data_IF_489533192970
#
_entry.id   IF_489533192970
#
_cell.length_a   1.000
_cell.length_b   1.000
_cell.length_c   1.000
_cell.angle_alpha   90.00
_cell.angle_beta   90.00
_cell.angle_gamma   90.00
#
_symmetry.space_group_name_H-M   'P 1'
#
loop_
_entity.id
_entity.type
_entity.pdbx_description
1 polymer ?
#
# COMPACT_ATOMS: atom_id res chain seq x y z
N UNK A 1 2.92 -4.21 46.24
CA UNK A 1 3.52 -3.70 45.54
C UNK A 1 3.46 -3.43 44.33
N UNK A 2 2.59 -2.49 43.74
CA UNK A 2 2.45 -2.86 42.31
C UNK A 2 4.08 -2.38 41.52
N UNK A 3 3.62 -2.83 39.93
CA UNK A 3 4.80 -3.25 38.80
C UNK A 3 5.12 -2.11 38.61
N UNK A 4 6.23 -0.76 38.44
CA UNK A 4 6.39 0.19 37.71
C UNK A 4 5.99 0.31 36.42
N UNK A 5 4.70 0.77 35.84
CA UNK A 5 4.58 1.27 34.91
C UNK A 5 5.76 1.83 34.04
N UNK A 6 6.37 1.61 33.10
CA UNK A 6 6.83 2.40 32.23
C UNK A 6 6.53 2.79 31.17
N UNK A 7 6.31 3.98 31.02
CA UNK A 7 5.37 4.53 29.69
C UNK A 7 6.38 5.11 28.91
N UNK A 8 5.90 3.89 27.53
CA UNK A 8 7.08 3.85 26.52
C UNK A 8 6.13 4.89 25.78
N UNK A 9 7.02 6.44 25.58
CA UNK A 9 6.47 7.20 24.82
C UNK A 9 6.51 7.10 23.63
N UNK A 10 5.99 7.75 22.40
CA UNK A 10 6.45 7.00 20.76
C UNK A 10 7.64 8.77 20.60
N UNK A 11 8.72 8.26 19.90
CA UNK A 11 9.73 9.11 19.95
C UNK A 11 9.10 10.15 18.62
N UNK A 12 9.21 11.55 18.74
CA UNK A 12 9.38 12.68 17.30
C UNK A 12 9.71 11.66 15.95
N UNK A 13 9.20 11.63 14.88
CA UNK A 13 9.77 11.09 13.56
C UNK A 13 11.01 11.95 13.20
N UNK A 14 11.94 11.39 12.81
CA UNK A 14 13.24 12.49 12.47
C UNK A 14 13.07 13.01 10.74
N UNK A 15 12.71 11.81 10.09
CA UNK A 15 12.14 12.10 8.65
C UNK A 15 10.64 12.07 8.11
N UNK A 16 10.86 12.50 6.96
CA UNK A 16 9.41 12.57 6.43
C UNK A 16 8.87 10.67 5.77
N UNK A 17 10.17 10.24 5.85
CA UNK A 17 10.27 8.54 5.16
C UNK A 17 9.97 7.65 6.86
N UNK A 18 10.16 8.43 8.09
CA UNK A 18 9.96 7.69 9.20
C UNK A 18 8.24 6.92 9.12
N UNK A 19 7.17 8.42 8.57
CA UNK A 19 6.27 8.47 8.21
C UNK A 19 5.39 7.55 7.36
N UNK A 20 4.69 6.44 8.07
CA UNK A 20 3.64 5.87 7.30
C UNK A 20 2.82 6.58 6.81
N UNK A 21 1.74 8.04 6.92
CA UNK A 21 1.30 8.33 6.00
C UNK A 21 1.72 9.14 5.04
N UNK A 22 2.97 9.43 4.59
CA UNK A 22 3.88 9.93 4.12
C UNK A 22 4.45 8.98 2.84
N UNK A 23 5.14 7.81 3.57
CA UNK A 23 5.48 6.60 2.69
C UNK A 23 4.23 5.98 1.90
N UNK A 24 3.02 6.02 2.30
CA UNK A 24 1.47 5.74 1.66
C UNK A 24 1.38 6.67 0.42
N UNK A 25 1.27 8.02 0.65
CA UNK A 25 1.24 8.94 -0.23
C UNK A 25 1.92 9.17 -1.13
N UNK A 26 3.53 8.79 -1.00
CA UNK A 26 4.61 8.31 -1.91
C UNK A 26 3.96 7.69 -2.93
N UNK A 27 3.84 6.19 -2.09
CA UNK A 27 3.57 4.76 -2.78
C UNK A 27 2.41 4.99 -3.78
N UNK A 28 1.26 5.78 -3.48
CA UNK A 28 0.32 6.34 -4.65
C UNK A 28 0.61 7.19 -5.48
N UNK A 29 1.78 8.00 -5.42
CA UNK A 29 1.94 8.60 -6.28
C UNK A 29 2.69 7.89 -7.51
N UNK A 30 3.48 7.26 -6.91
CA UNK A 30 5.05 6.42 -7.59
C UNK A 30 4.12 5.31 -8.68
N UNK A 31 2.80 4.48 -7.94
CA UNK A 31 1.88 3.89 -8.95
C UNK A 31 1.52 4.40 -10.30
N UNK A 32 0.40 6.06 -9.70
CA UNK A 32 0.24 6.70 -11.17
C UNK A 32 1.37 6.87 -11.49
N UNK A 33 2.68 7.71 -11.10
CA UNK A 33 3.33 8.21 -12.64
C UNK A 33 4.06 6.77 -13.10
N UNK A 34 4.40 5.69 -12.62
CA UNK A 34 4.26 4.30 -13.15
C UNK A 34 3.29 3.77 -14.46
N UNK A 35 2.41 4.14 -14.14
CA UNK A 35 1.46 3.61 -15.09
C UNK A 35 1.14 4.55 -16.25
N UNK A 36 1.13 5.80 -16.14
CA UNK A 36 1.42 7.28 -17.05
C UNK A 36 2.84 6.57 -18.06
N UNK A 37 3.60 6.55 -17.45
CA UNK A 37 5.26 6.31 -18.05
C UNK A 37 5.14 5.13 -19.49
N UNK A 38 4.15 3.89 -18.38
CA UNK A 38 4.49 2.50 -19.56
C UNK A 38 3.03 3.00 -20.60
N UNK A 39 2.01 4.02 -20.79
CA UNK A 39 1.23 4.50 -21.64
C UNK A 39 2.13 4.92 -22.51
N UNK A 40 3.25 6.25 -21.31
CA UNK A 40 3.29 6.89 -22.91
C UNK A 40 4.55 6.31 -23.53
N UNK A 41 5.13 5.68 -23.31
CA UNK A 41 5.84 3.95 -23.97
C UNK A 41 5.32 3.41 -24.74
N UNK A 42 3.55 3.65 -24.90
CA UNK A 42 2.94 2.80 -26.06
C UNK A 42 3.14 1.02 -25.43
N UNK A 43 3.09 1.18 -24.20
CA UNK A 43 3.31 -0.54 -23.57
C UNK A 43 1.91 -0.36 -22.42
N UNK A 44 1.43 -2.23 -22.41
CA UNK A 44 0.66 -2.60 -22.05
C UNK A 44 1.21 -2.72 -20.17
N UNK A 45 0.36 -2.05 -19.74
CA UNK A 45 0.24 -2.47 -17.69
C UNK A 45 -0.52 -2.94 -17.53
N UNK A 46 -0.33 -3.96 -16.42
CA UNK A 46 -1.07 -4.66 -15.65
C UNK A 46 -1.27 -3.92 -14.04
N UNK A 47 -2.05 -3.70 -13.29
CA UNK A 47 -1.87 -2.98 -11.57
C UNK A 47 -3.44 -3.43 -11.07
N UNK A 48 -3.21 -3.30 -10.12
CA UNK A 48 -4.56 -3.75 -8.69
C UNK A 48 -5.28 -2.35 -8.57
N UNK A 49 -6.59 -2.07 -8.78
CA UNK A 49 -7.57 -0.77 -8.59
C UNK A 49 -8.70 -1.55 -7.58
N UNK A 50 -9.18 -1.29 -6.92
CA UNK A 50 -10.33 -1.51 -5.98
C UNK A 50 -10.76 -3.08 -5.88
N UNK A 51 -9.27 -3.76 -5.22
CA UNK A 51 -8.89 -5.33 -5.30
C UNK A 51 -8.98 -5.71 -6.79
N UNK A 52 -9.21 -5.13 -7.68
CA UNK A 52 -9.34 -5.95 -9.29
C UNK A 52 -7.92 -5.85 -9.93
N UNK A 53 -7.52 -6.86 -10.47
CA UNK A 53 -6.53 -6.84 -11.28
C UNK A 53 -7.08 -6.65 -12.67
N UNK A 54 -6.26 -5.52 -13.25
CA UNK A 54 -6.78 -4.52 -14.71
C UNK A 54 -5.10 -4.37 -15.43
N UNK A 55 -5.65 -5.64 -16.60
CA UNK A 55 -4.44 -4.11 -17.58
C UNK A 55 -5.10 -3.28 -18.30
N UNK A 56 -3.88 -2.27 -19.29
CA UNK A 56 -4.25 -1.62 -20.11
C UNK A 56 -3.59 -1.36 -20.81
N UNK A 57 -4.16 -1.29 -21.93
CA UNK A 57 -3.57 -1.84 -23.09
C UNK A 57 -2.72 0.01 -23.89
N UNK A 58 -1.89 0.01 -24.41
CA UNK A 58 -1.22 1.52 -25.13
C UNK A 58 -2.59 2.36 -25.42
N UNK A 59 -3.57 1.61 -26.22
CA UNK A 59 -4.80 2.46 -26.61
C UNK A 59 -5.64 2.56 -25.62
N UNK A 60 -5.59 2.96 -24.43
CA UNK A 60 -5.77 3.18 -23.05
C UNK A 60 -7.55 2.33 -23.18
N UNK A 61 -7.75 1.04 -23.47
CA UNK A 61 -8.53 -0.27 -23.67
C UNK A 61 -8.66 -0.66 -21.95
N UNK A 62 -9.17 -0.60 -21.21
CA UNK A 62 -9.49 -1.20 -20.26
C UNK A 62 -9.71 -2.48 -19.59
N UNK A 63 -9.34 -3.82 -19.57
CA UNK A 63 -9.92 -4.88 -19.12
C UNK A 63 -9.16 -5.09 -18.22
N UNK A 64 -10.73 -6.32 -17.52
CA UNK A 64 -10.55 -6.59 -16.10
C UNK A 64 -10.20 -7.90 -16.39
N UNK A 65 -8.89 -8.44 -15.07
CA UNK A 65 -8.49 -9.88 -15.38
C UNK A 65 -8.86 -10.62 -14.46
N UNK A 66 -9.04 -10.77 -13.46
CA UNK A 66 -9.34 -11.15 -11.77
C UNK A 66 -9.60 -10.28 -10.96
N UNK A 67 -10.09 -10.45 -10.11
CA UNK A 67 -10.43 -10.37 -8.36
C UNK A 67 -8.71 -10.47 -7.81
N UNK A 68 -8.30 -10.21 -7.11
CA UNK A 68 -7.10 -10.32 -6.15
C UNK A 68 -7.78 -10.29 -5.10
N UNK A 69 -7.38 -11.94 -4.38
CA UNK A 69 -7.57 -12.24 -3.23
C UNK A 69 -6.89 -11.30 -2.29
N UNK A 70 -7.71 -10.55 -1.55
CA UNK A 70 -7.25 -9.96 -0.23
C UNK A 70 -6.85 -10.67 1.08
N UNK A 71 -5.41 -10.91 1.39
CA UNK A 71 -4.83 -11.31 2.29
C UNK A 71 -6.04 -10.72 3.22
N UNK A 72 -6.34 -11.64 4.47
CA UNK A 72 -6.90 -11.15 5.62
C UNK A 72 -6.68 -9.97 6.05
N UNK A 73 -7.09 -8.90 6.58
CA UNK A 73 -6.69 -7.88 7.09
C UNK A 73 -5.68 -7.86 8.86
N UNK A 74 -4.58 -7.67 8.81
CA UNK A 74 -3.81 -7.73 9.55
C UNK A 74 -4.26 -7.22 10.66
N UNK A 75 -4.61 -7.71 11.79
CA UNK A 75 -5.10 -7.34 12.97
C UNK A 75 -4.13 -7.00 13.65
N UNK A 76 -3.56 -6.32 14.68
CA UNK A 76 -2.56 -5.99 15.42
C UNK A 76 -2.87 -6.60 16.63
N UNK A 77 -4.14 -6.64 17.14
CA UNK A 77 -4.44 -7.88 18.32
C UNK A 77 -4.20 -9.28 18.01
N UNK A 78 -4.07 -9.89 16.51
CA UNK A 78 -4.46 -11.18 16.45
C UNK A 78 -2.61 -11.49 16.43
N UNK A 79 -1.37 -10.96 15.95
CA UNK A 79 0.18 -10.80 16.41
C UNK A 79 0.28 -10.21 17.81
N UNK A 80 -0.38 -9.51 18.87
CA UNK A 80 -0.23 -9.75 19.91
C UNK A 80 -0.61 -10.18 21.08
N UNK A 81 -1.69 -10.56 21.04
CA UNK A 81 -2.49 -11.17 21.62
C UNK A 81 -2.30 -12.83 21.26
N UNK A 82 -1.29 -13.31 21.06
CA UNK A 82 -1.76 -14.99 21.30
C UNK A 82 -2.24 -15.90 22.33
N UNK A 83 -3.49 -15.96 22.28
CA UNK A 83 -3.86 -16.80 23.74
C UNK A 83 -3.34 -18.32 23.59
#
# INVERSE_FOLDING_TARGET
MYPAVRTVRKHQRKSELDDNKTLMDIGVRASRTAVQQALDAGVSITFVENGEMVKLDAGNKKTFLKRVTVKPELKLRDLLCQN
#
